data_IF_564451921755
#
_entry.id   IF_564451921755
#
_cell.length_a   1.000
_cell.length_b   1.000
_cell.length_c   1.000
_cell.angle_alpha   90.00
_cell.angle_beta   90.00
_cell.angle_gamma   90.00
#
_symmetry.space_group_name_H-M   'P 1'
#
loop_
_entity.id
_entity.type
_entity.pdbx_description
1 polymer ?
#
# COMPACT_ATOMS: atom_id res chain seq x y z
N UNK A 1 -13.08 12.65 -15.06
CA UNK A 1 -12.00 13.13 -14.22
C UNK A 1 -10.61 13.38 -15.18
N UNK A 2 -10.38 14.98 -14.73
CA UNK A 2 -9.12 15.15 -15.79
C UNK A 2 -7.85 14.55 -15.11
N UNK A 3 -7.08 13.70 -15.73
CA UNK A 3 -6.22 12.56 -14.83
C UNK A 3 -4.51 13.88 -15.12
N UNK A 4 -4.73 14.25 -13.90
CA UNK A 4 -3.66 15.55 -13.34
C UNK A 4 -2.43 14.88 -13.42
N UNK A 5 -2.32 13.47 -13.08
CA UNK A 5 -1.07 12.74 -13.10
C UNK A 5 -0.26 12.46 -14.10
N UNK A 6 -1.30 12.64 -15.69
CA UNK A 6 -0.46 12.10 -16.93
C UNK A 6 -0.62 13.58 -17.22
N UNK A 7 -0.36 14.35 -17.22
CA UNK A 7 -0.38 16.08 -17.66
C UNK A 7 1.10 16.19 -16.65
N UNK A 8 0.95 15.52 -15.55
CA UNK A 8 2.63 16.02 -14.51
C UNK A 8 3.42 15.52 -15.55
N UNK A 9 3.21 13.84 -15.44
CA UNK A 9 4.46 13.11 -15.81
C UNK A 9 4.61 13.23 -17.27
N UNK A 10 3.80 14.04 -18.09
CA UNK A 10 4.33 14.90 -19.62
C UNK A 10 5.17 15.67 -19.20
N UNK A 11 4.76 16.89 -18.58
CA UNK A 11 5.24 17.80 -17.86
C UNK A 11 6.99 17.83 -17.74
N UNK A 12 6.74 16.37 -16.34
CA UNK A 12 8.26 15.98 -16.67
C UNK A 12 8.81 15.22 -17.31
N UNK A 13 8.50 14.65 -18.62
CA UNK A 13 9.17 14.89 -19.77
C UNK A 13 9.79 15.70 -20.18
N UNK A 14 9.18 16.31 -20.48
CA UNK A 14 9.16 17.97 -21.43
C UNK A 14 10.10 18.38 -20.83
N UNK A 15 10.04 18.92 -19.58
CA UNK A 15 10.96 19.38 -18.59
C UNK A 15 12.96 18.55 -18.85
N UNK A 16 12.50 17.35 -19.04
CA UNK A 16 13.45 16.42 -18.82
C UNK A 16 14.38 16.60 -20.41
N UNK A 17 13.62 16.56 -21.19
CA UNK A 17 14.43 16.57 -22.77
C UNK A 17 14.92 18.27 -22.98
N UNK A 18 14.19 19.21 -22.06
CA UNK A 18 14.53 20.66 -22.42
C UNK A 18 16.06 20.73 -21.43
N UNK A 19 16.05 19.89 -20.68
CA UNK A 19 17.31 19.92 -19.67
C UNK A 19 18.70 19.82 -20.63
N UNK A 20 18.00 18.40 -20.90
CA UNK A 20 19.05 17.62 -22.27
C UNK A 20 19.45 18.21 -23.27
N UNK A 21 18.59 19.34 -23.61
CA UNK A 21 18.91 19.99 -25.35
C UNK A 21 19.48 21.26 -25.03
N UNK A 22 18.94 22.12 -24.10
CA UNK A 22 19.59 23.52 -23.85
C UNK A 22 20.57 23.55 -22.84
N UNK A 23 21.70 22.63 -22.23
CA UNK A 23 22.61 22.81 -21.89
C UNK A 23 22.03 23.48 -20.20
N UNK A 24 21.04 23.34 -20.10
CA UNK A 24 20.76 23.82 -18.95
C UNK A 24 19.88 25.18 -18.75
N UNK A 25 19.26 25.86 -19.60
CA UNK A 25 18.17 27.27 -19.50
C UNK A 25 17.24 26.67 -18.97
N UNK A 26 17.04 26.07 -18.24
CA UNK A 26 15.87 25.66 -17.75
C UNK A 26 15.79 26.46 -15.88
N UNK A 27 14.54 27.51 -16.07
CA UNK A 27 14.04 27.98 -14.70
C UNK A 27 14.35 26.73 -13.65
N UNK A 28 14.90 27.02 -12.51
CA UNK A 28 14.98 26.13 -11.52
C UNK A 28 13.76 26.28 -10.66
N UNK A 29 12.93 27.33 -10.86
CA UNK A 29 11.76 27.52 -9.93
C UNK A 29 10.07 26.40 -10.65
N UNK A 30 10.46 26.53 -12.10
CA UNK A 30 9.60 25.39 -12.62
C UNK A 30 10.17 24.33 -12.63
N UNK A 31 11.76 23.59 -12.24
CA UNK A 31 11.40 22.47 -11.61
C UNK A 31 10.94 22.22 -9.88
N UNK A 32 11.42 23.01 -9.17
CA UNK A 32 11.04 22.86 -7.88
C UNK A 32 9.63 23.04 -7.90
N UNK A 33 8.72 23.45 -8.14
CA UNK A 33 7.09 23.66 -8.92
C UNK A 33 6.86 22.09 -8.97
N UNK A 34 7.74 21.81 -10.51
CA UNK A 34 7.24 20.00 -11.09
C UNK A 34 7.47 18.77 -9.84
N UNK A 35 8.64 19.09 -9.00
CA UNK A 35 9.25 18.24 -7.78
C UNK A 35 7.86 18.21 -6.74
N UNK A 36 7.39 19.70 -6.39
CA UNK A 36 6.26 20.14 -5.46
C UNK A 36 4.96 19.15 -6.04
N UNK A 37 4.86 19.44 -6.82
CA UNK A 37 3.33 19.21 -7.94
C UNK A 37 3.45 17.58 -7.87
N UNK A 38 4.43 16.76 -8.30
CA UNK A 38 4.73 15.56 -8.37
C UNK A 38 4.52 14.48 -6.74
N UNK A 39 5.78 15.02 -5.85
CA UNK A 39 5.44 15.08 -4.37
C UNK A 39 3.85 14.59 -3.79
N UNK A 40 3.27 15.82 -4.04
CA UNK A 40 1.32 16.50 -3.93
C UNK A 40 0.87 14.94 -4.53
N UNK A 41 1.00 14.59 -5.86
CA UNK A 41 0.03 13.63 -6.50
C UNK A 41 0.39 12.03 -5.85
N UNK A 42 1.96 11.92 -5.85
CA UNK A 42 2.26 10.72 -5.18
C UNK A 42 1.40 10.34 -3.60
N UNK A 43 1.41 11.55 -2.76
CA UNK A 43 0.88 11.43 -1.62
C UNK A 43 -0.90 11.40 -1.43
N UNK A 44 -1.31 11.93 -2.75
CA UNK A 44 -2.97 11.94 -2.78
C UNK A 44 -2.63 9.79 -3.47
N UNK A 45 -2.17 9.58 -4.44
CA UNK A 45 -1.58 8.19 -5.24
C UNK A 45 -1.47 7.19 -3.67
N UNK A 46 -0.96 7.48 -2.95
CA UNK A 46 -0.93 6.71 -1.54
C UNK A 46 -2.34 6.77 -0.93
N UNK A 47 -2.56 8.03 -0.67
CA UNK A 47 -4.23 7.60 0.19
C UNK A 47 -4.74 6.81 -0.29
N UNK A 48 -4.99 7.29 -1.62
CA UNK A 48 -6.28 5.96 -2.72
C UNK A 48 -5.98 4.68 -2.93
N UNK A 49 -4.48 4.49 -2.91
CA UNK A 49 -4.12 3.36 -2.83
C UNK A 49 -4.43 2.80 -1.73
N UNK A 50 -4.40 2.76 -0.41
CA UNK A 50 -4.45 2.79 0.86
C UNK A 50 -5.82 2.35 1.14
N UNK A 51 -6.82 3.36 0.92
CA UNK A 51 -8.40 3.13 0.83
C UNK A 51 -9.12 2.31 -0.01
N UNK A 52 -8.73 1.80 -1.13
CA UNK A 52 -8.46 0.98 -2.29
C UNK A 52 -8.32 -0.40 -1.79
N UNK A 53 -6.87 -0.45 -0.71
CA UNK A 53 -6.83 -1.49 0.10
C UNK A 53 -7.49 -2.06 1.13
N UNK A 54 -8.24 -1.05 2.13
CA UNK A 54 -9.10 -1.31 3.22
C UNK A 54 -10.30 -2.08 2.31
N UNK A 55 -11.06 -1.11 1.19
CA UNK A 55 -12.47 -1.30 0.82
C UNK A 55 -11.85 -3.41 0.21
N UNK A 56 -10.86 -3.44 -0.52
CA UNK A 56 -10.55 -4.69 -0.90
C UNK A 56 -10.78 -5.57 0.34
N UNK A 57 -10.41 -4.89 1.40
CA UNK A 57 -10.09 -6.48 2.48
C UNK A 57 -11.10 -6.72 2.76
N UNK A 58 -12.49 -5.66 2.92
CA UNK A 58 -13.50 -5.47 3.49
C UNK A 58 -14.38 -6.60 2.45
N UNK A 59 -14.12 -6.11 0.81
CA UNK A 59 -14.95 -7.44 0.06
C UNK A 59 -14.49 -8.43 -0.25
N UNK A 60 -13.30 -8.56 0.25
CA UNK A 60 -12.52 -10.13 0.38
C UNK A 60 -13.53 -11.04 1.95
N UNK A 61 -13.35 -9.85 3.00
CA UNK A 61 -14.30 -10.67 3.90
C UNK A 61 -15.47 -10.60 3.69
N UNK A 62 -16.40 -10.40 3.11
CA UNK A 62 -18.06 -10.19 2.64
C UNK A 62 -18.01 -11.97 1.92
N UNK A 63 -17.13 -11.61 0.97
CA UNK A 63 -17.20 -12.84 -0.24
C UNK A 63 -16.62 -13.94 0.50
N UNK A 64 -15.86 -14.51 1.40
CA UNK A 64 -15.28 -15.34 2.35
C UNK A 64 -16.80 -15.71 3.06
N UNK A 65 -16.96 -14.69 3.98
CA UNK A 65 -18.86 -14.97 4.93
C UNK A 65 -19.44 -15.81 3.76
N UNK A 66 -19.38 -15.22 2.19
CA UNK A 66 -20.68 -15.38 1.61
C UNK A 66 -20.34 -17.19 1.46
N UNK A 67 -19.20 -17.11 0.75
CA UNK A 67 -18.78 -18.56 0.44
C UNK A 67 -18.71 -19.72 2.10
N UNK A 68 -18.62 -19.20 2.53
CA UNK A 68 -19.04 -19.85 4.07
C UNK A 68 -20.44 -20.50 3.94
N UNK A 69 -21.36 -19.25 4.11
CA UNK A 69 -22.90 -19.75 4.05
C UNK A 69 -23.22 -20.54 2.87
N UNK A 70 -22.51 -20.47 1.64
CA UNK A 70 -23.18 -21.66 0.72
C UNK A 70 -22.52 -22.82 0.66
N UNK A 71 -21.72 -22.54 1.26
CA UNK A 71 -21.22 -24.32 1.81
C UNK A 71 -21.93 -25.06 2.80
N UNK A 72 -22.28 -23.83 3.78
CA UNK A 72 -23.60 -24.58 4.56
C UNK A 72 -24.59 -24.85 4.22
N UNK A 73 -24.98 -24.21 3.02
CA UNK A 73 -26.70 -24.51 2.21
C UNK A 73 -26.18 -25.53 1.88
N UNK A 74 -24.78 -26.06 0.67
CA UNK A 74 -24.92 -27.05 -0.10
C UNK A 74 -24.60 -28.57 0.96
N UNK A 75 -24.69 -28.54 2.09
CA UNK A 75 -24.53 -29.51 2.65
C UNK A 75 -25.74 -29.84 3.62
N UNK A 76 -26.79 -29.03 3.64
CA UNK A 76 -27.89 -28.79 3.89
C UNK A 76 -29.00 -29.19 3.08
N UNK A 77 -29.34 -28.40 1.73
CA UNK A 77 -30.39 -28.59 1.26
C UNK A 77 -29.70 -29.34 -0.62
N UNK A 78 -30.72 -29.66 -1.22
CA UNK A 78 -30.44 -29.80 -2.59
C UNK A 78 -30.62 -28.42 -3.25
N UNK A 79 -29.62 -28.09 -4.05
CA UNK A 79 -30.01 -27.29 -5.05
C UNK A 79 -29.93 -27.81 -6.26
N UNK A 80 -31.09 -27.53 -6.72
CA UNK A 80 -31.59 -27.67 -8.28
C UNK A 80 -30.41 -28.13 -9.50
N UNK A 81 -30.76 -28.76 -10.77
CA UNK A 81 -29.63 -29.14 -11.41
C UNK A 81 -29.17 -27.99 -12.01
N UNK A 82 -27.76 -27.69 -12.00
CA UNK A 82 -26.78 -26.13 -12.40
C UNK A 82 -26.34 -25.56 -11.40
N UNK A 83 -27.14 -25.44 -10.28
CA UNK A 83 -26.77 -24.80 -9.53
C UNK A 83 -25.93 -24.74 -7.97
N UNK A 84 -25.85 -26.24 -7.88
CA UNK A 84 -24.54 -26.92 -7.05
C UNK A 84 -23.60 -26.70 -7.49
N UNK A 85 -22.90 -26.54 -9.05
CA UNK A 85 -22.04 -26.24 -9.75
C UNK A 85 -21.66 -24.90 -9.64
N UNK A 86 -22.59 -24.09 -9.63
CA UNK A 86 -22.32 -22.56 -9.68
C UNK A 86 -21.63 -22.29 -8.31
N UNK A 87 -22.35 -22.29 -7.30
CA UNK A 87 -22.31 -22.00 -6.00
C UNK A 87 -20.87 -23.15 -5.66
N UNK A 88 -20.68 -24.24 -5.81
CA UNK A 88 -19.11 -24.82 -5.88
C UNK A 88 -17.95 -23.91 -6.53
N UNK A 89 -17.82 -23.62 -7.99
CA UNK A 89 -17.17 -22.61 -8.88
C UNK A 89 -17.31 -21.26 -8.00
N UNK A 90 -17.89 -20.88 -7.45
CA UNK A 90 -18.17 -19.28 -6.77
C UNK A 90 -17.21 -19.49 -5.34
N UNK A 91 -17.71 -20.85 -4.51
CA UNK A 91 -16.36 -21.32 -3.55
C UNK A 91 -15.12 -21.14 -3.76
N UNK A 92 -15.15 -21.88 -4.47
CA UNK A 92 -13.77 -22.17 -4.97
C UNK A 92 -13.02 -21.11 -5.67
N UNK A 93 -13.53 -20.05 -6.17
CA UNK A 93 -13.02 -18.51 -6.62
C UNK A 93 -12.61 -17.70 -5.06
N UNK A 94 -13.18 -17.81 -4.67
CA UNK A 94 -13.39 -17.10 -3.25
C UNK A 94 -11.99 -17.40 -2.18
N UNK A 95 -12.15 -18.56 -2.33
CA UNK A 95 -10.68 -19.60 -1.82
C UNK A 95 -9.51 -19.50 -3.24
N UNK A 96 -9.89 -19.10 -4.10
CA UNK A 96 -8.50 -19.25 -4.84
C UNK A 96 -7.43 -17.78 -4.57
N UNK A 97 -5.98 -18.09 -4.47
CA UNK A 97 -5.18 -17.19 -4.03
C UNK A 97 -5.05 -15.67 -4.87
N UNK A 98 -4.92 -14.87 -4.80
CA UNK A 98 -5.16 -13.48 -5.48
C UNK A 98 -3.58 -13.01 -5.06
N UNK A 99 -2.40 -13.52 -5.45
CA UNK A 99 -1.10 -13.13 -5.27
C UNK A 99 -0.65 -11.42 -5.65
N UNK A 100 -1.78 -10.72 -6.39
CA UNK A 100 -1.27 -9.31 -6.97
C UNK A 100 -1.79 -8.98 -5.42
N UNK A 101 -3.08 -8.87 -5.66
CA UNK A 101 -3.98 -8.05 -4.22
C UNK A 101 -3.36 -8.22 -2.56
N UNK A 102 -2.49 -9.93 -2.58
CA UNK A 102 -2.31 -10.18 -1.46
C UNK A 102 -1.18 -9.03 -1.33
N UNK A 103 -0.15 -9.45 -2.15
CA UNK A 103 1.16 -8.61 -1.66
C UNK A 103 1.14 -7.12 -1.95
N UNK A 104 0.41 -6.26 -2.23
CA UNK A 104 -0.35 -5.20 -2.65
C UNK A 104 -1.29 -4.81 -0.92
N UNK A 105 -1.65 -5.36 -0.29
CA UNK A 105 -2.41 -5.61 0.97
C UNK A 105 -1.10 -5.58 2.22
N UNK A 106 0.05 -6.74 1.75
CA UNK A 106 0.95 -6.31 2.72
C UNK A 106 1.58 -5.54 3.22
N UNK A 107 2.14 -4.86 1.31
CA UNK A 107 2.93 -3.67 1.50
C UNK A 107 2.24 -2.41 2.01
N UNK A 108 0.71 -2.40 1.81
CA UNK A 108 0.03 -1.04 2.65
C UNK A 108 0.08 -1.65 4.04
N UNK A 109 0.31 -2.88 4.47
CA UNK A 109 0.16 -3.02 5.95
C UNK A 109 1.98 -2.59 6.55
N UNK A 110 3.04 -2.74 6.02
CA UNK A 110 4.13 -2.34 6.29
C UNK A 110 4.04 -1.41 6.28
N UNK A 111 3.82 -0.36 5.24
CA UNK A 111 4.01 0.83 5.37
C UNK A 111 3.49 1.89 6.76
N UNK A 112 1.92 1.12 7.15
CA UNK A 112 1.62 1.02 8.43
C UNK A 112 2.69 1.36 9.94
N UNK A 113 3.05 0.26 9.70
CA UNK A 113 4.32 -0.47 10.15
C UNK A 113 5.59 0.79 10.45
N UNK A 114 6.23 0.91 8.58
CA UNK A 114 6.92 1.87 9.22
C UNK A 114 6.63 3.70 9.34
N UNK A 115 5.45 3.66 9.52
CA UNK A 115 5.26 5.20 10.09
C UNK A 115 5.01 4.86 11.64
N UNK A 116 5.04 3.58 12.04
CA UNK A 116 5.61 4.07 13.71
C UNK A 116 6.67 3.59 13.63
N UNK A 117 7.80 3.13 13.26
CA UNK A 117 9.11 3.15 13.05
C UNK A 117 9.67 4.27 13.02
N UNK A 118 8.87 5.17 12.25
CA UNK A 118 9.65 6.75 11.59
C UNK A 118 9.01 7.38 13.57
N UNK A 119 7.84 7.32 13.86
CA UNK A 119 8.01 7.55 15.42
C UNK A 119 8.65 7.66 16.07
N UNK A 120 9.02 6.29 16.32
CA UNK A 120 10.02 5.91 17.30
C UNK A 120 11.17 6.88 16.97
N UNK A 121 11.77 6.82 15.76
CA UNK A 121 12.83 7.61 15.53
C UNK A 121 12.98 9.24 15.73
N UNK A 122 11.43 9.65 15.63
CA UNK A 122 11.90 11.21 15.76
C UNK A 122 11.69 11.44 17.27
N UNK A 123 10.79 10.44 18.55
CA UNK A 123 10.65 10.43 19.64
C UNK A 123 12.14 10.34 20.36
N UNK A 124 12.92 9.38 19.88
CA UNK A 124 14.62 9.05 19.81
C UNK A 124 15.32 10.00 19.51
N UNK A 125 15.54 11.03 18.46
CA UNK A 125 15.51 12.36 18.61
C UNK A 125 15.55 13.56 19.89
N UNK A 126 14.28 13.99 20.15
CA UNK A 126 13.81 14.53 21.45
C UNK A 126 14.39 14.14 22.23
N UNK A 127 14.16 12.46 22.45
CA UNK A 127 15.03 12.32 23.92
C UNK A 127 16.45 12.12 24.12
N UNK A 128 17.34 12.23 22.58
CA UNK A 128 18.78 12.26 22.50
C UNK A 128 18.95 14.04 23.01
N UNK A 129 17.97 15.03 22.80
CA UNK A 129 17.87 16.74 23.01
C UNK A 129 17.84 16.72 24.31
N UNK A 130 17.29 15.93 24.95
CA UNK A 130 16.46 15.97 26.22
C UNK A 130 17.81 15.40 26.98
N UNK A 131 18.77 14.74 26.95
CA UNK A 131 20.04 13.88 27.09
C UNK A 131 19.76 12.99 27.55
N UNK A 132 18.67 12.12 27.60
CA UNK A 132 18.10 10.79 28.12
C UNK A 132 18.81 9.77 26.98
N UNK A 133 19.89 9.54 26.82
CA UNK A 133 20.95 9.05 25.86
C UNK A 133 20.11 7.12 25.95
N UNK A 134 19.97 6.51 26.92
CA UNK A 134 19.86 5.89 27.01
C UNK A 134 18.25 5.23 26.54
N UNK A 135 17.27 6.29 26.82
CA UNK A 135 15.68 6.15 25.75
C UNK A 135 16.47 5.86 24.29
N UNK A 136 16.99 7.28 24.24
CA UNK A 136 17.33 7.60 22.43
C UNK A 136 18.14 6.25 21.95
N UNK A 137 18.63 5.13 22.46
CA UNK A 137 19.51 4.43 22.24
C UNK A 137 18.48 3.19 22.07
N UNK A 138 17.77 3.13 22.93
CA UNK A 138 16.09 2.13 23.26
C UNK A 138 15.31 2.47 22.00
N UNK A 139 14.49 3.55 21.53
CA UNK A 139 14.26 3.87 20.62
C UNK A 139 14.11 3.31 19.56
N UNK A 140 15.72 3.85 18.84
CA UNK A 140 16.54 3.55 17.77
C UNK A 140 16.00 1.81 17.35
N UNK A 141 16.97 1.45 18.89
CA UNK A 141 16.64 -0.36 18.91
C UNK A 141 15.41 -0.46 18.58
N UNK A 142 14.51 0.23 18.83
CA UNK A 142 13.21 -1.00 18.72
C UNK A 142 12.72 -0.53 17.39
N UNK A 143 12.53 0.94 16.29
CA UNK A 143 12.79 1.33 15.75
C UNK A 143 12.89 0.11 14.57
N UNK A 144 14.32 -0.37 14.55
CA UNK A 144 15.16 -1.20 13.80
C UNK A 144 14.24 -2.55 13.97
N UNK A 145 14.06 -2.34 14.78
CA UNK A 145 12.84 -4.13 14.93
C UNK A 145 11.82 -4.20 14.18
N UNK A 146 10.92 -2.72 14.55
CA UNK A 146 9.90 -2.93 13.89
C UNK A 146 10.10 -2.47 12.73
N UNK A 147 10.80 -1.95 11.93
CA UNK A 147 11.30 -1.88 9.98
C UNK A 147 11.79 -3.68 10.02
N UNK A 148 12.51 -3.96 10.53
CA UNK A 148 12.31 -5.79 10.45
C UNK A 148 11.35 -6.51 10.13
N UNK A 149 9.98 -6.21 10.96
CA UNK A 149 9.12 -6.73 11.37
C UNK A 149 7.88 -6.18 9.60
N UNK A 150 8.03 -5.00 9.25
CA UNK A 150 7.45 -4.65 7.89
C UNK A 150 8.05 -4.86 6.80
N UNK A 151 9.39 -5.86 6.80
CA UNK A 151 9.97 -6.48 5.82
C UNK A 151 9.68 -7.74 5.97
N UNK A 152 9.23 -8.35 7.26
CA UNK A 152 8.36 -9.64 7.12
C UNK A 152 7.48 -9.80 6.56
N UNK A 153 6.63 -8.81 6.93
CA UNK A 153 4.81 -8.38 6.15
C UNK A 153 4.90 -8.61 4.55
N UNK A 154 5.93 -8.61 4.17
CA UNK A 154 6.30 -8.54 2.79
C UNK A 154 6.33 -9.74 2.12
N UNK A 155 7.22 -10.58 3.12
CA UNK A 155 8.33 -11.80 2.76
C UNK A 155 6.84 -12.89 2.87
N UNK A 156 6.29 -12.89 3.55
CA UNK A 156 4.90 -13.61 4.30
C UNK A 156 4.15 -13.92 2.73
N UNK A 157 3.64 -13.12 1.73
CA UNK A 157 2.89 -13.54 0.75
C UNK A 157 3.34 -13.95 -0.70
N UNK A 158 4.89 -14.05 -0.46
CA UNK A 158 5.73 -14.56 -1.27
C UNK A 158 5.84 -16.66 -1.02
N UNK A 159 5.35 -16.81 0.11
CA UNK A 159 5.05 -17.96 -0.09
C UNK A 159 3.52 -19.07 0.07
#
# INVERSE_FOLDING_TARGET
MECKVSDLVKRGHDQAAELKSSCGAVDVRDVAQLISDLATQLDVQLVRSNALAAEYARLSDIAKGGAFVMQKALMKYEFGVGMTMQAEDFIRDVRSKTPATDAFLAEVRAQGVERYAAQLKSEAELADEAGWDGAAKFLISESEKVLAFAAQIRQEVAK
#
